data_IF_969945681105
#
_entry.id   IF_969945681105
#
_cell.length_a   1.000
_cell.length_b   1.000
_cell.length_c   1.000
_cell.angle_alpha   90.00
_cell.angle_beta   90.00
_cell.angle_gamma   90.00
#
_symmetry.space_group_name_H-M   'P 1'
#
loop_
_entity.id
_entity.type
_entity.pdbx_description
1 polymer ?
#
# COMPACT_ATOMS: atom_id res chain seq x y z
N UNK A 1 -4.26 -2.60 4.68
CA UNK A 1 -4.68 -3.71 5.76
C UNK A 1 -3.94 -4.65 5.19
N UNK A 2 -2.89 -5.84 5.63
CA UNK A 2 -2.27 -6.79 5.63
C UNK A 2 -3.26 -7.97 6.20
N UNK A 3 -4.19 -8.64 4.86
CA UNK A 3 -4.83 -9.48 5.22
C UNK A 3 -4.46 -10.83 4.91
N UNK A 4 -5.11 -11.93 6.23
CA UNK A 4 -4.62 -13.58 6.04
C UNK A 4 -4.35 -13.82 5.05
N UNK A 5 -5.43 -13.64 4.01
CA UNK A 5 -5.70 -14.87 2.69
C UNK A 5 -4.60 -14.24 1.75
N UNK A 6 -3.61 -12.70 2.02
CA UNK A 6 -3.14 -12.41 0.62
C UNK A 6 -1.69 -12.53 0.91
N UNK A 7 -0.65 -13.38 -0.11
CA UNK A 7 0.65 -12.55 -0.54
C UNK A 7 1.13 -11.14 -1.12
N UNK A 8 1.66 -10.76 -0.16
CA UNK A 8 1.94 -9.12 -0.60
C UNK A 8 3.81 -9.68 -1.24
N UNK A 9 4.24 -9.18 -2.10
CA UNK A 9 5.79 -8.75 -2.84
C UNK A 9 5.26 -6.86 -2.62
N UNK A 10 6.81 -7.04 -1.61
CA UNK A 10 6.78 -5.21 -1.47
C UNK A 10 8.52 -4.88 -1.49
N UNK A 11 8.42 -3.79 -2.42
CA UNK A 11 10.08 -3.72 -2.90
C UNK A 11 10.44 -2.22 -2.11
N UNK A 12 11.39 -1.87 -1.37
CA UNK A 12 11.80 -0.68 -0.95
C UNK A 12 13.00 -0.50 -1.28
N UNK A 13 13.68 -0.89 -2.32
CA UNK A 13 14.85 -0.20 -2.61
C UNK A 13 15.78 -0.50 -2.21
N UNK A 14 16.23 -0.99 -0.90
CA UNK A 14 17.36 -2.18 -0.49
C UNK A 14 17.06 -3.19 0.38
N UNK A 15 15.46 -3.37 0.33
CA UNK A 15 15.00 -4.01 1.62
C UNK A 15 13.71 -4.79 0.39
N UNK A 16 13.72 -6.24 0.06
CA UNK A 16 13.03 -7.18 -0.72
C UNK A 16 12.03 -7.32 0.30
N UNK A 17 10.26 -7.63 0.69
CA UNK A 17 9.73 -8.36 1.64
C UNK A 17 8.57 -9.37 0.66
N UNK A 18 8.47 -10.54 0.80
CA UNK A 18 7.50 -11.45 0.59
C UNK A 18 6.80 -11.88 1.94
N UNK A 19 5.89 -11.33 1.93
CA UNK A 19 5.16 -11.59 3.39
C UNK A 19 3.88 -12.17 3.08
N UNK A 20 3.61 -13.63 3.98
CA UNK A 20 2.20 -14.51 3.87
C UNK A 20 1.08 -14.38 4.87
N UNK A 21 -0.12 -13.78 4.62
CA UNK A 21 -0.61 -14.43 5.70
C UNK A 21 -0.97 -16.09 6.22
N UNK A 22 -1.96 -15.82 7.19
CA UNK A 22 -1.55 -17.13 7.66
C UNK A 22 -2.29 -18.23 6.94
N UNK A 23 -3.55 -17.98 6.21
CA UNK A 23 -4.22 -18.75 5.30
C UNK A 23 -3.33 -19.21 3.81
N UNK A 24 -2.50 -18.51 3.65
CA UNK A 24 -1.43 -18.68 3.21
C UNK A 24 0.02 -19.45 2.99
N UNK A 25 0.39 -19.87 4.17
CA UNK A 25 1.37 -21.02 4.59
C UNK A 25 1.09 -22.24 4.38
N UNK A 26 0.06 -22.69 3.71
CA UNK A 26 0.07 -23.59 3.34
C UNK A 26 0.79 -24.44 2.04
N UNK A 27 1.42 -25.89 1.98
CA UNK A 27 2.33 -26.07 1.04
C UNK A 27 1.19 -25.53 -0.83
N UNK A 28 0.58 -26.02 -1.02
CA UNK A 28 -0.44 -24.94 -1.99
C UNK A 28 -0.52 -23.82 -2.58
N UNK A 29 0.20 -22.91 -1.49
CA UNK A 29 0.61 -22.24 -2.08
C UNK A 29 2.52 -21.29 -2.30
N UNK A 30 3.40 -22.87 -2.00
CA UNK A 30 4.50 -22.20 -2.16
C UNK A 30 4.92 -21.76 -3.33
N UNK A 31 4.14 -22.80 -4.86
CA UNK A 31 4.78 -21.53 -5.86
C UNK A 31 4.66 -20.49 -6.17
N UNK A 32 3.35 -20.02 -5.42
CA UNK A 32 2.92 -18.58 -5.53
C UNK A 32 4.07 -17.69 -4.96
N UNK A 33 4.23 -18.11 -3.54
CA UNK A 33 5.14 -16.95 -2.64
C UNK A 33 7.07 -17.57 -3.73
N UNK A 34 7.09 -18.37 -4.08
CA UNK A 34 7.79 -18.32 -5.11
C UNK A 34 7.99 -17.31 -6.43
N UNK A 35 7.10 -17.59 -6.98
CA UNK A 35 6.97 -16.85 -7.85
C UNK A 35 7.16 -15.07 -7.07
N UNK A 36 6.83 -14.72 -6.38
CA UNK A 36 6.62 -13.31 -5.61
C UNK A 36 8.53 -12.81 -5.40
N UNK A 37 9.10 -14.03 -4.89
CA UNK A 37 10.37 -13.73 -4.95
C UNK A 37 11.05 -13.54 -5.72
N UNK A 38 10.90 -14.66 -6.83
CA UNK A 38 11.62 -14.66 -8.19
C UNK A 38 11.19 -13.14 -8.70
N UNK A 39 10.19 -12.70 -8.67
CA UNK A 39 9.75 -11.60 -9.30
C UNK A 39 10.72 -10.26 -8.78
N UNK A 40 10.49 -10.06 -7.77
CA UNK A 40 11.07 -9.00 -6.99
C UNK A 40 12.74 -8.96 -6.91
N UNK A 41 13.23 -10.78 -7.47
CA UNK A 41 14.94 -10.67 -7.37
C UNK A 41 15.09 -10.40 -9.37
N UNK A 42 14.44 -10.50 -9.72
CA UNK A 42 14.04 -10.05 -11.07
C UNK A 42 13.77 -8.73 -11.41
N UNK A 43 13.23 -8.17 -10.91
CA UNK A 43 13.46 -5.80 -11.13
C UNK A 43 14.26 -5.75 -10.49
N UNK A 44 15.14 -6.40 -9.18
CA UNK A 44 16.13 -5.94 -8.59
C UNK A 44 17.79 -5.98 -8.71
N UNK A 45 17.65 -7.08 -9.77
CA UNK A 45 19.48 -7.46 -10.12
C UNK A 45 20.08 -6.62 -10.65
N UNK A 46 19.90 -5.31 -11.25
CA UNK A 46 20.69 -4.20 -11.97
C UNK A 46 20.74 -3.47 -10.57
N UNK A 47 20.40 -4.07 -9.22
CA UNK A 47 20.85 -2.80 -8.37
C UNK A 47 21.70 -3.06 -7.29
N UNK A 48 22.74 -1.80 -7.15
CA UNK A 48 23.64 -1.75 -6.53
C UNK A 48 23.20 -0.59 -4.80
N UNK A 49 23.27 -0.81 -3.62
CA UNK A 49 23.84 -2.24 -2.79
C UNK A 49 22.80 -3.45 -3.33
N UNK A 50 23.15 -4.67 -3.48
CA UNK A 50 22.03 -6.15 -3.11
C UNK A 50 20.84 -5.70 -2.77
N UNK A 51 19.52 -5.63 -2.42
CA UNK A 51 18.88 -5.42 -1.84
C UNK A 51 18.61 -7.04 -1.06
N UNK A 52 18.26 -6.96 0.30
CA UNK A 52 18.12 -8.03 1.33
C UNK A 52 16.98 -8.18 1.28
N UNK A 53 16.55 -9.71 1.02
CA UNK A 53 15.69 -10.43 0.79
C UNK A 53 14.60 -10.98 2.06
N UNK A 54 13.43 -10.85 2.28
CA UNK A 54 12.81 -11.32 3.76
C UNK A 54 12.02 -11.85 3.32
N UNK A 55 11.74 -13.22 3.51
CA UNK A 55 10.35 -13.79 3.66
C UNK A 55 9.37 -14.02 5.22
N UNK A 56 8.32 -13.35 5.15
CA UNK A 56 7.50 -13.32 6.53
C UNK A 56 6.76 -13.81 6.16
N UNK A 57 5.95 -13.70 7.71
CA UNK A 57 4.50 -14.59 7.77
C UNK A 57 4.15 -13.86 8.48
N UNK A 58 2.22 -14.01 9.08
CA UNK A 58 1.83 -13.42 9.38
C UNK A 58 2.10 -13.76 10.95
N UNK A 59 1.95 -13.00 12.19
CA UNK A 59 2.16 -13.52 13.52
C UNK A 59 3.48 -13.57 13.52
N UNK A 60 4.94 -13.51 12.84
CA UNK A 60 6.46 -13.68 12.87
C UNK A 60 6.68 -12.28 13.18
N UNK A 61 7.87 -12.24 14.45
CA UNK A 61 8.48 -11.23 15.17
C UNK A 61 9.44 -10.46 13.82
N UNK A 62 9.77 -11.07 12.83
CA UNK A 62 10.23 -10.44 11.58
C UNK A 62 9.48 -9.16 10.84
N UNK A 63 7.69 -9.84 11.01
CA UNK A 63 6.75 -8.76 10.02
C UNK A 63 6.84 -7.77 10.78
N UNK A 64 7.34 -7.45 12.21
CA UNK A 64 7.33 -6.26 12.56
C UNK A 64 8.18 -5.06 11.16
N UNK A 65 9.22 -5.63 10.93
CA UNK A 65 10.14 -4.72 10.08
C UNK A 65 9.33 -4.13 8.64
N UNK A 66 8.45 -5.28 8.42
CA UNK A 66 7.32 -4.62 7.03
C UNK A 66 6.21 -3.93 7.77
N UNK A 67 5.45 -4.20 8.56
CA UNK A 67 4.58 -3.26 8.94
C UNK A 67 5.36 -2.11 9.86
N UNK A 68 6.03 -1.85 10.15
CA UNK A 68 6.44 -0.43 10.68
C UNK A 68 7.00 0.40 9.67
N UNK A 69 7.20 0.11 8.28
CA UNK A 69 7.84 0.54 7.25
C UNK A 69 6.00 1.08 6.00
N UNK A 70 5.23 -0.09 6.59
CA UNK A 70 3.87 0.72 5.81
C UNK A 70 3.38 1.61 6.42
N UNK A 71 3.21 2.83 6.14
CA UNK A 71 2.82 4.17 6.29
C UNK A 71 1.17 3.63 6.24
N UNK A 72 0.39 3.80 7.42
CA UNK A 72 -0.93 3.63 7.44
C UNK A 72 -1.48 5.06 6.31
N UNK A 73 -2.39 4.50 5.31
CA UNK A 73 -3.34 5.56 4.49
C UNK A 73 -4.23 6.30 5.47
N UNK A 74 -4.34 7.19 6.23
CA UNK A 74 -5.31 7.07 6.97
C UNK A 74 -5.81 8.83 7.24
N UNK A 75 -5.31 9.45 6.27
CA UNK A 75 -5.62 10.44 6.03
C UNK A 75 -6.28 10.86 5.11
N UNK A 76 -6.63 9.89 4.16
CA UNK A 76 -7.09 9.92 3.35
C UNK A 76 -9.36 10.03 3.23
N UNK A 77 -9.48 10.52 2.42
CA UNK A 77 -11.23 10.67 2.56
C UNK A 77 -12.05 9.22 2.44
N UNK A 78 -13.02 8.80 3.05
CA UNK A 78 -13.23 7.39 2.71
C UNK A 78 -13.59 7.33 1.48
N UNK A 79 -14.13 8.23 0.79
CA UNK A 79 -14.62 7.96 -0.71
C UNK A 79 -13.50 7.69 -1.35
N UNK A 80 -12.19 8.14 -1.66
CA UNK A 80 -10.87 8.43 -1.85
C UNK A 80 -10.81 6.82 -1.57
N UNK A 81 -10.81 6.07 -0.55
CA UNK A 81 -10.27 5.04 0.17
C UNK A 81 -11.05 3.62 -0.43
N UNK A 82 -12.80 4.17 -0.60
CA UNK A 82 -13.09 3.02 -1.68
C UNK A 82 -12.82 3.04 -2.92
N UNK A 83 -12.46 4.13 -3.64
CA UNK A 83 -11.71 3.88 -4.92
C UNK A 83 -10.28 3.19 -5.30
N UNK A 84 -9.99 3.43 -4.13
CA UNK A 84 -8.42 2.12 -3.97
C UNK A 84 -8.88 0.81 -3.62
N UNK A 85 -9.58 0.44 -2.89
CA UNK A 85 -9.71 -0.51 -2.10
C UNK A 85 -10.85 -1.26 -2.56
N UNK A 86 -11.24 -1.68 -4.03
CA UNK A 86 -12.66 -1.91 -4.30
C UNK A 86 -13.40 -3.49 -3.00
N UNK A 87 -12.58 -4.08 -2.59
CA UNK A 87 -13.08 -4.40 -1.31
C UNK A 87 -14.21 -4.18 -0.15
N UNK A 88 -13.63 -2.49 -0.50
CA UNK A 88 -14.58 -1.80 0.84
C UNK A 88 -15.58 -1.03 -0.40
N UNK A 89 -15.69 -1.25 -1.55
CA UNK A 89 -17.29 -0.46 -2.13
C UNK A 89 -18.59 -1.12 -1.69
N UNK A 90 -18.59 -1.96 -0.84
CA UNK A 90 -19.91 -2.89 -0.40
C UNK A 90 -20.45 -1.86 0.87
N UNK A 91 -19.14 -1.01 1.50
CA UNK A 91 -19.57 -0.36 2.81
C UNK A 91 -19.70 0.89 2.64
N UNK A 92 -20.98 1.48 3.60
CA UNK A 92 -21.13 2.55 3.41
C UNK A 92 -20.09 3.51 4.79
N UNK A 93 -20.51 5.06 4.28
CA UNK A 93 -19.37 5.83 5.32
C UNK A 93 -19.23 5.87 6.78
N UNK A 94 -20.59 5.35 7.62
CA UNK A 94 -20.81 4.72 8.68
C UNK A 94 -19.75 3.88 8.98
N UNK A 95 -19.61 2.59 8.22
CA UNK A 95 -19.49 1.62 8.43
C UNK A 95 -17.77 1.54 8.23
N UNK A 96 -17.41 2.62 7.45
CA UNK A 96 -15.64 2.65 6.89
C UNK A 96 -15.47 3.59 8.32
N UNK A 97 -16.08 4.51 8.68
CA UNK A 97 -15.70 4.83 9.77
C UNK A 97 -15.73 4.20 11.33
N UNK A 98 -16.48 3.33 11.58
CA UNK A 98 -16.43 2.78 12.04
C UNK A 98 -15.11 1.68 12.48
N UNK A 99 -14.96 1.27 11.01
CA UNK A 99 -14.05 0.38 10.93
C UNK A 99 -12.64 0.85 11.36
N UNK A 100 -12.49 2.36 10.67
CA UNK A 100 -11.47 3.34 10.71
C UNK A 100 -11.15 2.88 12.60
N UNK A 101 -12.48 3.38 13.66
CA UNK A 101 -12.32 3.74 14.78
C UNK A 101 -11.58 2.35 15.30
N UNK A 102 -11.92 1.31 14.82
CA UNK A 102 -11.43 -0.35 15.29
C UNK A 102 -9.63 -0.72 15.09
N UNK A 103 -9.42 0.33 14.24
CA UNK A 103 -7.71 0.50 13.76
C UNK A 103 -7.20 1.27 15.05
N UNK A 104 -6.62 1.47 15.94
CA UNK A 104 -6.15 2.44 16.64
C UNK A 104 -4.94 3.41 16.45
N UNK A 105 -4.97 3.52 15.04
CA UNK A 105 -3.60 4.23 14.41
C UNK A 105 -4.49 5.26 13.55
N UNK A 106 -6.34 5.72 13.75
CA UNK A 106 -6.31 6.62 13.11
C UNK A 106 -6.64 8.03 13.88
N UNK A 107 -5.73 9.17 12.99
CA UNK A 107 -5.13 10.61 13.63
C UNK A 107 -6.28 11.23 12.58
N UNK A 108 -7.15 11.76 13.31
CA UNK A 108 -7.98 13.01 12.09
C UNK A 108 -7.20 13.81 11.63
N UNK A 109 -5.88 14.29 12.68
CA UNK A 109 -4.77 15.22 12.26
C UNK A 109 -3.52 14.62 11.80
N UNK A 110 -3.47 13.48 11.28
CA UNK A 110 -2.42 12.81 10.92
C UNK A 110 -2.56 13.53 9.07
N UNK A 111 -1.07 13.61 8.80
CA UNK A 111 -0.96 14.07 7.21
C UNK A 111 -1.71 13.44 6.31
N UNK A 112 -2.11 13.96 5.11
CA UNK A 112 -2.49 12.83 3.85
C UNK A 112 -1.44 12.52 3.71
N UNK A 113 -1.94 10.94 2.89
CA UNK A 113 -1.69 9.68 2.39
C UNK A 113 -0.52 10.56 1.50
N UNK A 114 0.50 9.91 1.26
CA UNK A 114 1.47 10.35 -0.17
C UNK A 114 0.35 10.49 -1.68
N UNK A 115 -0.21 9.80 -1.82
CA UNK A 115 -1.43 9.56 -2.98
C UNK A 115 -2.12 10.30 -3.02
N UNK A 116 -2.65 11.06 -1.76
CA UNK A 116 -3.45 11.76 -1.93
C UNK A 116 -3.15 13.12 -1.91
N UNK A 117 -2.04 13.77 -1.41
CA UNK A 117 -0.90 14.63 -1.92
C UNK A 117 -0.89 14.83 -3.14
N UNK A 118 -0.29 13.79 -3.63
CA UNK A 118 -0.01 13.86 -5.03
C UNK A 118 -0.80 14.09 -5.83
N UNK A 119 -2.51 13.70 -6.09
CA UNK A 119 -3.60 13.87 -6.77
C UNK A 119 -3.65 15.47 -6.23
N UNK A 120 -3.99 15.81 -5.20
CA UNK A 120 -4.49 17.46 -5.60
C UNK A 120 -3.39 18.07 -6.04
N UNK A 121 -1.90 17.83 -6.04
CA UNK A 121 -0.90 18.71 -7.06
C UNK A 121 -1.38 18.29 -8.57
N UNK A 122 -1.63 16.98 -8.66
CA UNK A 122 -1.87 17.19 -10.48
C UNK A 122 -2.99 17.61 -10.87
N UNK A 123 -3.98 17.62 -9.80
CA UNK A 123 -5.49 17.94 -10.02
C UNK A 123 -5.10 20.00 -10.03
N UNK A 124 -4.30 20.37 -9.12
CA UNK A 124 -4.23 22.07 -9.19
C UNK A 124 -3.31 22.37 -10.72
N UNK A 125 -2.57 21.45 -10.96
CA UNK A 125 -1.69 21.71 -12.24
C UNK A 125 -2.23 21.70 -13.26
N UNK A 126 -3.11 20.97 -13.48
CA UNK A 126 -4.13 20.45 -14.67
C UNK A 126 -5.11 21.59 -14.69
N UNK A 127 -5.94 22.50 -13.93
CA UNK A 127 -6.21 23.32 -13.82
C UNK A 127 -6.09 24.91 -13.86
N UNK A 128 -4.63 24.89 -13.59
CA UNK A 128 -3.88 25.90 -13.99
C UNK A 128 -3.48 25.96 -15.69
N UNK A 129 -3.19 25.09 -16.07
CA UNK A 129 -3.32 24.99 -17.73
C UNK A 129 -4.19 25.30 -18.63
N UNK A 130 -4.87 25.05 -17.80
CA UNK A 130 -6.31 25.72 -18.58
C UNK A 130 -7.00 26.83 -18.78
N UNK A 131 -6.39 27.40 -17.41
CA UNK A 131 -6.60 29.14 -17.23
C UNK A 131 -5.70 29.80 -17.88
N UNK A 132 -4.25 29.52 -18.36
CA UNK A 132 -3.19 30.17 -19.29
C UNK A 132 -3.34 29.91 -20.52
N UNK A 133 -4.71 29.23 -21.13
CA UNK A 133 -4.74 29.45 -22.63
C UNK A 133 -5.41 30.81 -23.22
N UNK A 134 -6.27 31.51 -22.70
CA UNK A 134 -7.37 32.38 -22.46
C UNK A 134 -6.85 33.98 -22.74
N UNK A 135 -5.58 33.72 -22.95
CA UNK A 135 -4.92 35.74 -22.99
C UNK A 135 -4.04 35.88 -23.89
N UNK A 136 -4.31 35.30 -25.27
CA UNK A 136 -4.16 34.98 -26.86
C UNK A 136 -5.37 35.60 -27.52
N UNK A 137 -5.87 36.30 -27.93
CA UNK A 137 -6.71 36.96 -28.86
C UNK A 137 -6.88 38.39 -28.90
#
# INVERSE_FOLDING_TARGET
MLLSQCILAVDQSDNLFVWSGSKMLGTAYDSMREACRDHLLRISSGRFPKPHLHMLKEGDSMSRRLTARLAPAHGDPPEHQVAYFPALSHLNAEQLTALRAKFSFYDPNADPSFRYWFWQIASASSTASKEGYSLCE
#
